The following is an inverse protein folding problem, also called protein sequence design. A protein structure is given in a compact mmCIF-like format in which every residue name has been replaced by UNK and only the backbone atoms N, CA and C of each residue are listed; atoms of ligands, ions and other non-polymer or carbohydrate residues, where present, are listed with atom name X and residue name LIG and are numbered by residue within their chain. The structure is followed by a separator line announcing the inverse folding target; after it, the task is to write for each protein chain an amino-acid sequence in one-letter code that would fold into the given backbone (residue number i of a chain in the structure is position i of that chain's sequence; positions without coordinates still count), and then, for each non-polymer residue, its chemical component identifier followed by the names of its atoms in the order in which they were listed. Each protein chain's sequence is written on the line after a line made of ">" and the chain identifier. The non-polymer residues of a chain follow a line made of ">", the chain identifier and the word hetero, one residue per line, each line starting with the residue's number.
data_IF_295087117995
#
_entry.id   IF_295087117995
#
_cell.length_a   1.000
_cell.length_b   1.000
_cell.length_c   1.000
_cell.angle_alpha   90.00
_cell.angle_beta   90.00
_cell.angle_gamma   90.00
#
_symmetry.space_group_name_H-M   'P 1'
#
loop_
_entity.id
_entity.type
_entity.pdbx_description
1 polymer ?
#
# COMPACT_ATOMS: atom_id res chain seq x y z
N UNK A 1 31.53 -24.39 -9.68
CA UNK A 1 30.23 -23.81 -9.59
C UNK A 1 29.37 -24.21 -8.83
N UNK A 2 28.32 -23.73 -8.29
CA UNK A 2 26.81 -24.18 -7.42
C UNK A 2 26.23 -23.94 -8.19
N UNK A 3 24.52 -25.01 -7.67
CA UNK A 3 24.12 -25.53 -8.30
C UNK A 3 23.25 -24.60 -8.51
N UNK A 4 23.08 -23.44 -7.45
CA UNK A 4 22.63 -22.04 -7.20
C UNK A 4 22.97 -20.98 -8.77
N UNK A 5 24.15 -21.23 -8.87
CA UNK A 5 24.72 -20.61 -10.39
C UNK A 5 23.61 -20.48 -11.43
N UNK A 6 22.41 -21.32 -11.67
CA UNK A 6 21.49 -20.85 -12.85
C UNK A 6 19.90 -21.42 -12.14
N UNK A 7 19.11 -20.53 -12.74
CA UNK A 7 18.04 -20.25 -11.58
C UNK A 7 17.32 -22.17 -11.85
N UNK A 8 16.53 -22.14 -10.62
CA UNK A 8 15.47 -23.24 -10.41
C UNK A 8 14.67 -23.22 -8.97
N UNK A 9 13.46 -23.65 -9.36
CA UNK A 9 12.49 -23.70 -8.29
C UNK A 9 12.77 -24.56 -7.12
N UNK A 10 13.24 -23.53 -5.84
CA UNK A 10 13.56 -24.36 -4.67
C UNK A 10 12.73 -24.99 -3.97
N UNK A 11 13.17 -26.05 -3.71
CA UNK A 11 11.99 -27.14 -2.24
C UNK A 11 12.97 -26.64 -1.25
N UNK A 12 12.17 -27.33 -0.13
CA UNK A 12 12.50 -27.19 1.40
C UNK A 12 14.11 -27.78 1.96
N UNK A 13 14.12 -28.62 1.01
CA UNK A 13 15.43 -29.64 0.94
C UNK A 13 16.52 -28.57 0.49
N UNK A 14 16.22 -27.31 -0.27
CA UNK A 14 17.50 -26.57 -0.50
C UNK A 14 17.65 -25.52 -0.25
N UNK A 15 16.53 -24.74 0.98
CA UNK A 15 17.01 -23.69 1.33
C UNK A 15 17.70 -23.74 2.66
N UNK A 16 18.15 -24.31 3.69
CA UNK A 16 19.13 -24.29 4.36
C UNK A 16 20.79 -24.25 3.60
N UNK A 17 21.18 -25.09 2.51
CA UNK A 17 21.78 -25.14 1.66
C UNK A 17 22.14 -23.43 1.06
N UNK A 18 20.89 -22.84 0.64
CA UNK A 18 20.85 -21.67 -0.21
C UNK A 18 21.36 -20.67 0.99
N UNK A 19 20.71 -20.81 2.29
CA UNK A 19 20.81 -19.75 3.15
C UNK A 19 22.06 -19.70 3.66
N UNK A 20 22.61 -20.62 3.87
CA UNK A 20 24.09 -20.85 4.01
C UNK A 20 24.91 -19.91 3.21
N UNK A 21 25.00 -19.97 2.19
CA UNK A 21 25.69 -19.90 0.79
C UNK A 21 25.41 -18.12 0.63
N UNK A 22 24.20 -17.65 1.11
CA UNK A 22 23.95 -16.36 0.78
C UNK A 22 23.83 -15.45 2.23
N UNK A 23 23.27 -15.58 3.25
CA UNK A 23 22.65 -15.06 4.28
C UNK A 23 24.43 -15.03 5.18
N UNK A 24 25.08 -15.06 4.87
CA UNK A 24 26.64 -14.74 5.26
C UNK A 24 26.98 -14.08 6.65
N UNK A 25 25.93 -12.62 6.61
CA UNK A 25 26.06 -11.79 7.94
C UNK A 25 25.93 -12.79 9.33
N UNK A 26 24.98 -13.43 9.11
CA UNK A 26 24.23 -14.50 10.42
C UNK A 26 25.26 -15.55 10.53
N UNK A 27 25.30 -15.35 11.69
CA UNK A 27 26.33 -16.66 12.59
C UNK A 27 25.45 -17.90 12.76
N UNK A 28 25.35 -18.59 12.06
CA UNK A 28 24.21 -19.64 11.53
C UNK A 28 24.41 -21.07 12.87
N UNK A 29 23.77 -21.55 13.30
CA UNK A 29 24.20 -23.04 14.04
C UNK A 29 23.63 -23.94 13.22
N UNK A 30 24.85 -24.65 12.11
CA UNK A 30 24.76 -25.33 10.97
C UNK A 30 23.86 -26.56 11.24
N UNK A 31 24.32 -27.15 12.21
CA UNK A 31 23.48 -28.59 12.49
C UNK A 31 22.21 -28.30 13.37
N UNK A 32 21.63 -27.24 13.74
CA UNK A 32 20.40 -26.98 13.95
C UNK A 32 19.14 -26.48 13.07
N UNK A 33 19.85 -25.62 12.20
CA UNK A 33 19.29 -25.35 11.29
C UNK A 33 17.88 -25.82 10.20
N UNK A 34 17.03 -24.98 10.03
CA UNK A 34 15.53 -26.03 9.63
C UNK A 34 14.78 -24.97 8.82
N UNK A 35 14.23 -25.74 8.14
CA UNK A 35 13.44 -24.56 6.69
C UNK A 35 12.08 -25.16 6.61
N UNK A 36 11.13 -24.02 6.54
CA UNK A 36 9.79 -24.69 6.83
C UNK A 36 8.93 -24.04 5.29
N UNK A 37 7.70 -24.24 4.99
CA UNK A 37 7.04 -23.79 4.31
C UNK A 37 6.01 -22.91 5.33
N UNK A 38 5.89 -21.45 5.54
CA UNK A 38 4.66 -20.92 6.39
C UNK A 38 3.45 -21.26 5.96
N UNK A 39 2.47 -21.58 7.10
CA UNK A 39 1.03 -22.17 6.77
C UNK A 39 -0.03 -20.62 5.83
N UNK A 40 0.84 -19.34 6.43
CA UNK A 40 0.31 -18.15 5.28
C UNK A 40 1.13 -17.98 4.65
N UNK A 41 1.35 -18.24 3.65
CA UNK A 41 2.38 -17.81 2.12
C UNK A 41 1.91 -17.38 1.30
N UNK A 42 2.28 -15.89 0.31
CA UNK A 42 1.45 -15.70 -0.44
C UNK A 42 1.57 -16.41 -1.61
N UNK A 43 0.43 -15.70 -2.33
CA UNK A 43 0.03 -16.81 -3.94
C UNK A 43 0.98 -16.30 -4.96
N UNK A 44 1.83 -15.51 -4.94
CA UNK A 44 2.66 -15.42 -5.82
C UNK A 44 4.24 -15.59 -6.05
N UNK A 45 4.62 -15.57 -4.75
CA UNK A 45 6.16 -16.28 -4.59
C UNK A 45 5.72 -17.53 -3.67
N UNK A 46 6.91 -18.08 -3.61
CA UNK A 46 7.51 -19.29 -3.12
C UNK A 46 8.04 -18.92 -1.49
N UNK A 47 7.60 -18.62 -0.50
CA UNK A 47 8.13 -18.71 0.60
C UNK A 47 8.37 -19.65 1.93
N UNK A 48 9.76 -19.44 2.14
CA UNK A 48 10.03 -20.41 3.29
C UNK A 48 10.75 -19.67 4.30
N UNK A 49 10.96 -20.08 5.56
CA UNK A 49 10.94 -19.69 7.08
C UNK A 49 12.18 -20.25 7.50
N UNK A 50 13.59 -20.05 7.60
CA UNK A 50 14.60 -20.50 7.98
C UNK A 50 15.17 -20.08 9.56
N UNK A 51 15.08 -21.49 10.34
CA UNK A 51 15.35 -20.76 11.72
C UNK A 51 16.25 -22.03 12.18
N UNK A 52 17.62 -21.56 13.30
CA UNK A 52 18.28 -22.30 14.48
C UNK A 52 17.94 -22.26 15.53
N UNK A 53 18.59 -23.14 16.87
CA UNK A 53 18.66 -23.11 17.60
C UNK A 53 19.51 -21.95 18.78
N UNK A 54 19.85 -21.00 17.75
CA UNK A 54 20.32 -20.25 18.39
C UNK A 54 19.55 -18.83 18.43
N UNK A 55 18.32 -18.95 17.82
CA UNK A 55 17.26 -17.84 18.01
C UNK A 55 17.07 -17.15 16.46
N UNK A 56 18.32 -17.46 15.64
CA UNK A 56 18.35 -16.64 14.51
C UNK A 56 17.25 -17.39 13.71
N UNK A 57 16.27 -16.63 12.45
CA UNK A 57 15.23 -16.91 11.48
C UNK A 57 14.98 -15.66 11.04
N UNK A 58 15.14 -16.13 9.32
CA UNK A 58 14.97 -15.16 8.15
C UNK A 58 13.56 -15.67 7.47
N UNK A 59 13.16 -15.10 6.44
CA UNK A 59 11.96 -15.64 5.66
C UNK A 59 12.84 -15.87 3.87
N UNK A 60 12.88 -16.48 3.20
CA UNK A 60 13.37 -16.38 2.24
C UNK A 60 12.64 -16.46 1.30
N UNK A 61 12.06 -15.57 -0.20
CA UNK A 61 11.21 -15.45 -0.88
C UNK A 61 11.46 -15.35 -2.04
N UNK A 62 11.45 -16.57 -2.86
CA UNK A 62 11.52 -16.75 -4.41
C UNK A 62 10.62 -16.35 -5.49
N UNK A 63 10.63 -15.77 -6.62
CA UNK A 63 9.59 -15.56 -7.21
C UNK A 63 9.60 -17.15 -8.54
N UNK A 64 8.41 -17.29 -8.46
CA UNK A 64 8.52 -18.10 -9.48
C UNK A 64 7.59 -18.14 -10.53
N UNK A 65 7.40 -18.97 -11.76
CA UNK A 65 7.63 -18.80 -13.46
C UNK A 65 6.44 -18.48 -13.80
N UNK A 66 5.48 -19.08 -12.59
CA UNK A 66 3.88 -19.12 -13.18
C UNK A 66 2.82 -18.71 -11.53
N UNK A 67 2.10 -18.09 -11.59
CA UNK A 67 1.15 -17.32 -10.31
C UNK A 67 -0.14 -18.50 -10.42
N UNK A 68 0.15 -18.71 -8.56
CA UNK A 68 -0.80 -19.86 -7.87
C UNK A 68 -1.81 -19.45 -8.29
N UNK A 69 -2.85 -17.87 -8.57
CA UNK A 69 -3.95 -17.83 -8.87
C UNK A 69 -4.29 -17.53 -10.27
N UNK A 70 -3.80 -17.21 -11.07
CA UNK A 70 -3.92 -17.53 -12.69
C UNK A 70 -2.78 -17.70 -13.81
N UNK A 71 -3.10 -18.96 -14.37
CA UNK A 71 -2.07 -19.56 -15.65
C UNK A 71 -2.05 -18.45 -16.62
N UNK A 72 -2.76 -17.36 -16.66
CA UNK A 72 -3.02 -16.12 -17.49
C UNK A 72 -2.42 -14.93 -17.41
N UNK A 73 -1.78 -14.82 -16.11
CA UNK A 73 -1.02 -13.66 -15.69
C UNK A 73 0.37 -14.17 -15.55
N UNK A 74 1.34 -13.93 -16.19
CA UNK A 74 3.03 -14.24 -15.90
C UNK A 74 3.57 -12.70 -15.84
N UNK A 75 3.36 -12.70 -14.58
CA UNK A 75 4.29 -11.63 -13.95
C UNK A 75 5.63 -11.88 -13.85
N UNK A 76 6.60 -10.77 -14.36
CA UNK A 76 7.75 -10.91 -14.67
C UNK A 76 8.33 -11.36 -13.41
N UNK A 77 9.71 -12.39 -12.84
CA UNK A 77 10.33 -12.46 -12.00
C UNK A 77 11.27 -11.10 -11.64
N UNK A 78 11.29 -10.20 -12.29
CA UNK A 78 11.73 -8.60 -11.98
C UNK A 78 11.37 -8.32 -11.15
N UNK A 79 9.78 -8.53 -10.65
CA UNK A 79 9.24 -8.06 -9.23
C UNK A 79 9.79 -8.41 -8.10
N UNK A 80 10.41 -9.55 -7.41
CA UNK A 80 11.09 -9.72 -6.53
C UNK A 80 12.45 -8.97 -6.44
N UNK A 81 13.08 -8.54 -7.25
CA UNK A 81 14.21 -7.49 -7.61
C UNK A 81 13.17 -6.02 -7.11
N UNK A 82 12.46 -5.75 -8.05
CA UNK A 82 11.90 -4.45 -7.69
C UNK A 82 11.35 -4.32 -6.03
N UNK A 83 10.70 -5.50 -5.66
CA UNK A 83 10.26 -5.07 -4.03
C UNK A 83 11.85 -5.08 -3.66
N UNK A 84 12.51 -5.89 -3.15
CA UNK A 84 13.84 -6.20 -2.68
C UNK A 84 14.60 -4.65 -3.00
N UNK A 85 14.84 -4.26 -3.89
CA UNK A 85 15.25 -3.18 -4.03
C UNK A 85 14.18 -1.75 -3.42
N UNK A 86 13.24 -1.34 -3.08
CA UNK A 86 12.48 -0.92 -3.01
C UNK A 86 12.71 -0.71 -1.52
N UNK A 87 12.59 -2.09 -1.08
CA UNK A 87 12.66 -1.87 0.34
C UNK A 87 14.02 -1.33 1.10
N UNK A 88 14.92 -2.19 0.43
CA UNK A 88 16.15 -1.42 0.42
C UNK A 88 16.37 0.38 0.69
N UNK A 89 15.96 0.62 -0.31
CA UNK A 89 15.89 2.33 -0.58
C UNK A 89 15.29 2.70 0.57
N UNK A 90 13.72 1.96 1.01
CA UNK A 90 12.60 2.20 2.47
C UNK A 90 13.65 2.22 3.52
N UNK A 91 14.62 1.11 3.69
CA UNK A 91 15.23 1.17 5.11
C UNK A 91 16.22 2.20 4.95
N UNK A 92 16.71 2.92 4.01
CA UNK A 92 17.59 3.87 3.98
C UNK A 92 16.79 5.13 4.50
N UNK A 93 15.80 5.30 3.90
CA UNK A 93 15.24 6.68 4.24
C UNK A 93 13.75 6.40 5.59
N UNK A 94 13.53 5.31 5.76
CA UNK A 94 12.98 4.97 7.49
C UNK A 94 13.24 3.94 7.98
N UNK A 95 14.70 3.99 8.30
CA UNK A 95 15.00 2.67 9.29
C UNK A 95 14.29 2.10 10.57
N UNK A 96 14.52 0.95 10.02
CA UNK A 96 13.26 -0.31 10.93
C UNK A 96 12.12 0.13 10.63
N UNK A 97 11.77 0.56 10.04
CA UNK A 97 9.98 0.49 9.17
C UNK A 97 9.73 -0.48 8.10
N UNK A 98 10.78 -1.00 7.53
CA UNK A 98 10.60 -1.81 6.96
C UNK A 98 11.17 -3.21 6.79
N UNK A 99 10.76 -4.67 6.47
CA UNK A 99 11.47 -5.55 7.00
C UNK A 99 13.18 -5.42 6.01
N UNK A 100 14.05 -5.72 7.29
CA UNK A 100 15.51 -5.99 6.48
C UNK A 100 15.68 -7.12 5.67
N UNK A 101 16.05 -6.42 4.23
CA UNK A 101 16.54 -7.21 3.34
C UNK A 101 18.23 -7.62 3.74
N UNK A 102 18.48 -8.83 3.45
CA UNK A 102 19.86 -9.73 3.93
C UNK A 102 20.24 -9.73 2.53
N UNK A 103 20.32 -10.41 2.01
CA UNK A 103 20.39 -10.40 0.37
C UNK A 103 19.21 -10.35 -0.38
N UNK A 104 19.79 -10.07 -1.96
CA UNK A 104 19.06 -10.38 -2.99
C UNK A 104 19.66 -10.97 -4.36
N UNK A 105 19.46 -11.96 -4.80
CA UNK A 105 20.00 -13.33 -5.80
C UNK A 105 19.22 -12.99 -6.82
N UNK A 106 19.89 -12.15 -7.81
CA UNK A 106 19.45 -11.73 -9.04
C UNK A 106 19.25 -13.50 -10.47
N UNK A 107 20.12 -14.15 -10.01
CA UNK A 107 20.70 -15.27 -10.72
C UNK A 107 18.87 -16.58 -10.47
N UNK A 108 18.60 -16.69 -8.91
CA UNK A 108 17.79 -17.27 -8.30
C UNK A 108 16.62 -16.74 -8.51
N UNK A 109 16.07 -15.25 -8.13
CA UNK A 109 15.29 -14.16 -8.47
C UNK A 109 14.97 -14.44 -6.68
N UNK A 110 15.38 -14.69 -5.41
CA UNK A 110 15.08 -14.78 -4.45
C UNK A 110 15.81 -13.57 -3.75
N UNK A 111 15.11 -13.29 -2.29
CA UNK A 111 15.57 -12.56 -1.41
C UNK A 111 15.31 -13.02 0.00
N UNK A 112 16.35 -12.93 1.17
CA UNK A 112 16.44 -13.19 2.50
C UNK A 112 15.88 -12.14 3.07
N UNK A 113 14.82 -11.76 3.95
CA UNK A 113 14.43 -10.83 4.58
C UNK A 113 13.98 -11.27 6.20
N UNK A 114 14.22 -10.25 6.94
CA UNK A 114 13.93 -9.84 8.37
C UNK A 114 12.39 -10.98 8.50
N UNK A 115 12.33 -11.54 9.50
CA UNK A 115 11.51 -12.47 10.26
C UNK A 115 10.42 -11.98 10.78
N UNK A 116 9.17 -11.39 10.56
CA UNK A 116 8.29 -10.78 11.17
C UNK A 116 7.22 -11.31 11.54
N UNK A 117 7.44 -12.48 12.10
CA UNK A 117 6.41 -13.54 11.92
C UNK A 117 5.67 -13.38 13.56
N UNK A 118 6.27 -11.61 14.34
CA UNK A 118 5.77 -11.91 15.89
C UNK A 118 4.75 -10.79 16.04
N UNK A 119 5.11 -9.82 14.26
CA UNK A 119 3.57 -9.00 14.12
C UNK A 119 2.36 -9.49 13.78
N UNK A 120 1.08 -9.21 13.29
CA UNK A 120 0.15 -9.37 13.11
C UNK A 120 0.24 -8.33 11.32
N UNK A 121 -0.73 -9.41 10.57
CA UNK A 121 -1.46 -8.06 9.29
C UNK A 121 -2.16 -7.10 9.74
N UNK A 122 -1.91 -6.02 9.46
CA UNK A 122 -2.68 -5.00 9.83
C UNK A 122 -4.67 -5.19 9.45
N UNK A 123 -4.84 -5.92 8.30
CA UNK A 123 -5.88 -6.24 7.92
C UNK A 123 -6.20 -7.02 8.71
N UNK A 124 -5.83 -8.37 9.64
CA UNK A 124 -6.53 -9.09 10.15
C UNK A 124 -6.69 -8.66 11.21
N UNK A 125 -5.72 -7.72 12.02
CA UNK A 125 -6.04 -6.93 13.39
C UNK A 125 -7.30 -6.43 13.12
N UNK A 126 -7.61 -5.79 12.18
CA UNK A 126 -8.60 -4.53 11.96
C UNK A 126 -10.35 -5.20 11.27
N UNK A 127 -10.50 -6.37 11.11
CA UNK A 127 -11.19 -7.25 10.96
C UNK A 127 -11.29 -8.27 12.31
N UNK A 128 -10.85 -7.78 13.28
CA UNK A 128 -10.63 -8.66 14.19
C UNK A 128 -10.85 -7.30 15.17
N UNK A 129 -11.40 -6.34 14.89
CA UNK A 129 -11.45 -4.70 15.67
C UNK A 129 -10.56 -4.64 16.79
N UNK A 130 -9.28 -4.83 16.30
CA UNK A 130 -8.21 -4.39 17.84
C UNK A 130 -8.25 -2.97 17.10
N UNK A 131 -7.41 -2.25 18.17
CA UNK A 131 -7.27 -0.54 18.20
C UNK A 131 -5.62 -0.79 18.48
N UNK A 132 -4.91 -0.10 17.83
CA UNK A 132 -3.86 0.50 18.12
C UNK A 132 -3.03 1.79 18.28
N UNK A 133 -3.03 2.33 19.37
CA UNK A 133 -3.16 3.74 19.86
C UNK A 133 -1.68 4.54 18.78
N UNK A 134 -0.74 3.67 18.73
CA UNK A 134 0.60 4.47 17.76
C UNK A 134 0.63 4.36 16.82
N UNK A 135 -0.48 3.63 16.04
CA UNK A 135 -0.90 3.33 14.48
C UNK A 135 -0.70 4.75 13.31
N UNK A 136 -1.24 5.92 13.87
CA UNK A 136 -1.47 6.83 13.22
C UNK A 136 0.03 7.47 13.17
N UNK A 137 0.89 7.82 14.57
CA UNK A 137 2.37 8.08 14.71
C UNK A 137 3.23 7.87 13.72
N UNK A 138 3.43 5.72 13.55
CA UNK A 138 4.28 5.19 13.17
C UNK A 138 3.61 5.61 11.48
N UNK A 139 2.85 5.03 10.91
CA UNK A 139 2.30 5.12 9.86
C UNK A 139 2.94 6.93 9.09
N UNK A 140 2.51 7.46 9.81
CA UNK A 140 3.23 9.09 9.29
C UNK A 140 4.49 9.46 9.47
N UNK A 141 5.32 8.65 10.48
CA UNK A 141 6.86 8.89 10.55
C UNK A 141 7.12 7.69 9.05
N UNK A 142 6.86 6.89 9.04
CA UNK A 142 7.10 5.63 7.68
C UNK A 142 6.82 6.52 6.82
N UNK A 143 5.23 7.35 6.12
CA UNK A 143 4.88 8.41 5.11
C UNK A 143 5.97 9.58 5.15
N UNK A 144 6.37 10.22 6.08
CA UNK A 144 7.06 11.19 6.09
C UNK A 144 8.59 10.96 5.68
N UNK A 145 8.98 9.82 5.89
CA UNK A 145 10.36 9.99 5.89
C UNK A 145 10.91 9.46 4.48
N UNK A 146 9.89 8.21 3.94
CA UNK A 146 9.75 7.91 2.63
C UNK A 146 9.97 8.72 1.59
N UNK A 147 8.59 9.37 1.62
CA UNK A 147 8.15 10.43 0.83
C UNK A 147 8.85 11.87 0.48
N UNK A 148 9.04 12.24 1.75
CA UNK A 148 9.63 13.57 1.74
C UNK A 148 11.16 13.28 1.22
N UNK A 149 11.93 12.84 1.97
CA UNK A 149 12.88 12.00 1.52
C UNK A 149 13.68 12.02 0.53
N UNK A 150 12.79 11.12 -0.38
CA UNK A 150 12.64 10.72 -1.79
C UNK A 150 12.01 11.78 -3.05
N UNK A 151 11.84 12.92 -2.40
CA UNK A 151 11.26 13.71 -3.17
C UNK A 151 12.14 14.36 -3.86
N UNK A 152 11.63 15.15 -4.99
CA UNK A 152 12.48 16.44 -5.70
C UNK A 152 13.05 17.60 -4.80
N UNK A 153 12.24 17.67 -3.57
CA UNK A 153 12.74 19.15 -2.72
C UNK A 153 13.97 18.39 -1.99
N UNK A 154 14.51 16.75 -1.65
CA UNK A 154 14.72 16.70 -0.74
C UNK A 154 16.26 16.00 -1.25
N UNK A 155 16.08 15.20 -2.31
CA UNK A 155 17.17 13.97 -2.66
C UNK A 155 17.86 14.99 -3.81
N UNK A 156 19.19 14.34 -4.40
CA UNK A 156 19.62 14.88 -4.97
C UNK A 156 19.18 14.40 -6.52
N UNK A 157 19.19 15.25 -7.51
CA UNK A 157 18.01 14.73 -8.59
C UNK A 157 18.75 14.25 -9.94
N UNK A 158 20.23 13.64 -9.65
CA UNK A 158 20.43 12.77 -10.31
C UNK A 158 20.78 11.70 -9.69
N UNK A 159 21.14 11.26 -8.40
CA UNK A 159 20.45 10.02 -7.66
C UNK A 159 18.86 9.70 -8.04
N UNK A 160 17.90 10.30 -8.07
CA UNK A 160 16.69 9.87 -7.99
C UNK A 160 16.04 9.84 -9.39
N UNK A 161 16.93 10.64 -10.65
CA UNK A 161 16.71 9.46 -11.77
C UNK A 161 17.65 8.58 -12.19
N UNK A 162 18.33 7.99 -11.42
CA UNK A 162 19.28 6.86 -11.79
C UNK A 162 18.60 5.81 -10.36
N UNK A 163 17.61 6.17 -9.74
CA UNK A 163 16.78 5.88 -8.84
C UNK A 163 15.69 5.22 -9.99
N UNK A 164 14.91 5.87 -10.42
CA UNK A 164 13.58 6.14 -11.69
C UNK A 164 14.01 5.36 -12.79
N UNK A 165 15.31 4.91 -13.28
CA UNK A 165 15.23 4.02 -14.17
C UNK A 165 15.72 2.65 -13.96
N UNK A 166 15.69 2.25 -12.62
CA UNK A 166 16.22 1.18 -12.10
C UNK A 166 14.51 0.54 -11.46
N UNK A 167 13.74 1.32 -11.14
CA UNK A 167 12.41 1.02 -10.10
C UNK A 167 11.24 0.95 -12.00
N UNK A 168 11.68 0.79 -12.79
CA UNK A 168 10.71 0.43 -13.95
C UNK A 168 9.92 -0.56 -13.94
N UNK A 169 8.43 -0.83 -13.80
CA UNK A 169 7.56 -2.07 -13.89
C UNK A 169 6.60 -2.15 -14.93
N UNK A 170 6.83 -1.78 -16.48
CA UNK A 170 5.74 -1.36 -16.78
C UNK A 170 4.63 -2.39 -17.04
N UNK A 171 4.94 -3.72 -16.76
CA UNK A 171 3.43 -4.40 -16.08
C UNK A 171 2.35 -3.92 -14.78
N UNK A 172 2.86 -3.97 -13.97
CA UNK A 172 2.77 -3.34 -12.53
C UNK A 172 1.76 -2.11 -12.79
N UNK A 173 2.86 -1.22 -13.27
CA UNK A 173 1.72 0.53 -14.02
C UNK A 173 0.74 0.03 -14.90
N UNK A 174 0.57 -1.08 -15.87
CA UNK A 174 -0.51 -1.13 -16.89
C UNK A 174 -1.28 -2.04 -15.75
N UNK A 175 -1.32 -2.35 -14.93
CA UNK A 175 -2.86 -3.05 -14.24
C UNK A 175 -2.91 -1.91 -12.85
N UNK A 176 -2.19 -1.21 -12.68
CA UNK A 176 -2.63 -0.14 -11.64
C UNK A 176 -3.60 0.81 -12.41
N UNK A 177 -3.12 1.72 -13.43
CA UNK A 177 -3.63 2.65 -14.71
C UNK A 177 -5.33 1.81 -15.19
N UNK A 178 -5.20 0.31 -15.16
CA UNK A 178 -6.53 -0.24 -15.26
C UNK A 178 -7.61 -0.25 -14.37
N UNK A 179 -6.85 -0.86 -13.07
CA UNK A 179 -7.70 -1.63 -12.15
C UNK A 179 -7.55 -0.33 -11.40
N UNK A 180 -7.06 0.72 -11.63
CA UNK A 180 -7.29 1.56 -10.44
C UNK A 180 -8.33 3.09 -11.14
N UNK A 181 -7.81 3.36 -12.30
CA UNK A 181 -8.04 4.92 -13.31
C UNK A 181 -9.01 4.32 -14.26
N UNK A 182 -9.46 3.08 -13.94
CA UNK A 182 -10.12 2.85 -16.04
C UNK A 182 -11.59 2.15 -15.37
N UNK A 183 -11.46 0.79 -15.17
CA UNK A 183 -12.41 -0.39 -14.68
C UNK A 183 -13.49 0.19 -14.27
N UNK A 184 -13.21 0.76 -12.29
CA UNK A 184 -14.03 1.01 -11.68
C UNK A 184 -15.45 2.16 -11.98
N UNK A 185 -14.54 2.27 -13.41
CA UNK A 185 -15.74 3.83 -14.09
C UNK A 185 -16.17 3.32 -15.16
N UNK A 186 -16.18 2.20 -15.99
CA UNK A 186 -16.92 1.80 -17.11
C UNK A 186 -16.84 0.81 -17.03
N UNK A 187 -16.57 -0.59 -16.31
CA UNK A 187 -16.35 -1.91 -16.95
C UNK A 187 -15.89 -2.01 -18.46
N UNK A 188 -14.89 -1.83 -18.89
CA UNK A 188 -14.99 -2.43 -20.31
C UNK A 188 -14.13 -3.61 -20.28
N UNK A 189 -13.60 -3.98 -19.80
CA UNK A 189 -13.39 -5.29 -20.02
C UNK A 189 -14.15 -6.79 -19.15
N UNK A 190 -15.07 -5.77 -18.34
CA UNK A 190 -16.56 -6.23 -18.17
C UNK A 190 -15.32 -7.60 -16.65
N UNK A 191 -14.37 -6.82 -15.68
CA UNK A 191 -14.01 -7.81 -14.59
C UNK A 191 -14.22 -6.95 -13.11
N UNK A 192 -15.33 -6.05 -13.70
CA UNK A 192 -15.61 -5.42 -12.57
C UNK A 192 -16.82 -6.65 -11.25
N UNK A 193 -16.22 -6.42 -9.71
CA UNK A 193 -17.28 -7.71 -8.74
C UNK A 193 -18.09 -6.65 -8.08
N UNK A 194 -19.10 -6.19 -9.00
CA UNK A 194 -20.67 -5.34 -8.11
C UNK A 194 -21.17 -6.03 -7.57
N UNK A 195 -21.24 -5.78 -6.42
CA UNK A 195 -23.05 -5.87 -5.69
C UNK A 195 -24.04 -6.00 -6.13
N UNK A 196 -24.65 -7.43 -6.42
CA UNK A 196 -25.74 -6.94 -7.13
C UNK A 196 -26.76 -5.99 -6.96
N UNK A 197 -27.06 -5.88 -5.06
CA UNK A 197 -28.02 -4.97 -5.05
C UNK A 197 -27.42 -3.53 -5.61
N UNK A 198 -26.26 -2.84 -5.42
CA UNK A 198 -25.58 -1.63 -5.53
C UNK A 198 -26.03 -1.59 -7.50
N UNK A 199 -26.13 -2.19 -8.23
CA UNK A 199 -25.51 -2.27 -9.84
C UNK A 199 -26.50 -0.95 -10.35
N UNK A 200 -27.58 -0.43 -10.21
CA UNK A 200 -28.08 0.37 -10.43
C UNK A 200 -27.33 1.56 -10.11
N UNK A 201 -27.30 1.22 -8.63
CA UNK A 201 -26.52 2.49 -7.99
C UNK A 201 -25.14 2.98 -8.28
N UNK A 202 -24.03 1.64 -8.57
CA UNK A 202 -23.31 2.08 -9.14
C UNK A 202 -23.03 2.41 -10.85
N UNK A 203 -24.08 2.45 -11.53
CA UNK A 203 -23.90 2.68 -12.64
C UNK A 203 -24.27 4.27 -12.75
N UNK A 204 -25.14 4.30 -11.84
CA UNK A 204 -25.82 5.84 -11.44
C UNK A 204 -24.35 7.32 -11.43
N UNK A 205 -23.93 6.33 -10.42
CA UNK A 205 -23.23 7.33 -9.61
C UNK A 205 -21.64 7.07 -10.02
N UNK A 206 -21.05 6.14 -10.95
CA UNK A 206 -19.74 5.83 -11.35
C UNK A 206 -19.97 5.91 -13.06
N UNK A 207 -20.54 4.61 -13.51
CA UNK A 207 -20.21 4.52 -14.61
C UNK A 207 -20.80 5.62 -15.61
N UNK A 208 -22.08 6.36 -15.49
CA UNK A 208 -22.52 7.51 -16.18
C UNK A 208 -22.17 8.96 -15.22
N UNK A 209 -21.41 9.39 -14.34
CA UNK A 209 -20.86 10.05 -14.56
C UNK A 209 -19.66 10.80 -14.86
N UNK A 210 -20.12 11.28 -16.03
CA UNK A 210 -18.86 12.14 -16.83
C UNK A 210 -18.06 13.33 -16.10
N UNK A 211 -18.55 13.96 -14.78
CA UNK A 211 -17.63 14.77 -14.11
C UNK A 211 -16.88 14.23 -13.83
N UNK A 212 -16.70 13.14 -13.01
CA UNK A 212 -16.36 12.43 -12.26
C UNK A 212 -15.05 11.50 -13.08
N UNK A 213 -15.44 11.18 -14.15
CA UNK A 213 -14.53 10.15 -15.07
C UNK A 213 -13.77 11.42 -15.84
N UNK A 214 -13.90 12.10 -15.60
CA UNK A 214 -12.86 14.39 -16.17
C UNK A 214 -11.90 13.84 -15.05
N UNK A 215 -12.24 14.42 -13.70
CA UNK A 215 -11.27 14.22 -12.51
C UNK A 215 -10.77 13.22 -12.20
N UNK A 216 -10.90 11.69 -12.61
CA UNK A 216 -10.61 10.45 -12.59
C UNK A 216 -9.52 10.67 -13.57
N UNK A 217 -9.50 10.78 -15.12
CA UNK A 217 -8.33 10.98 -15.63
C UNK A 217 -7.71 11.65 -15.47
N UNK A 218 -7.80 12.96 -14.56
CA UNK A 218 -6.43 14.21 -14.41
C UNK A 218 -5.69 13.20 -13.56
N UNK A 219 -6.25 12.71 -12.34
CA UNK A 219 -5.71 11.62 -11.21
C UNK A 219 -5.08 10.65 -12.15
N UNK A 220 -4.96 9.98 -12.81
CA UNK A 220 -4.76 9.27 -13.88
C UNK A 220 -3.80 9.92 -14.66
N UNK A 221 -3.82 10.64 -15.48
CA UNK A 221 -2.17 11.18 -15.92
C UNK A 221 -1.42 11.84 -15.12
N UNK A 222 -1.49 12.30 -13.69
CA UNK A 222 -0.98 12.43 -12.66
C UNK A 222 -0.09 11.19 -12.11
N UNK A 223 -0.54 10.42 -11.72
CA UNK A 223 -0.18 9.18 -11.91
C UNK A 223 0.84 8.43 -12.52
N UNK A 224 0.56 8.64 -14.02
CA UNK A 224 1.73 8.77 -14.58
C UNK A 224 2.51 9.14 -15.21
N UNK A 225 2.56 10.08 -14.81
CA UNK A 225 3.85 11.32 -15.09
C UNK A 225 4.35 12.20 -13.90
N UNK A 226 4.11 12.10 -13.00
CA UNK A 226 4.27 12.97 -11.44
C UNK A 226 5.54 11.92 -10.99
N UNK A 227 6.28 11.61 -11.35
CA UNK A 227 7.67 11.66 -10.58
C UNK A 227 8.23 11.89 -9.31
N UNK A 228 6.81 12.36 -8.54
CA UNK A 228 7.13 13.31 -7.44
C UNK A 228 8.22 12.47 -6.05
N UNK A 229 8.14 11.36 -6.05
CA UNK A 229 8.60 10.58 -4.73
C UNK A 229 8.43 8.79 -4.33
N UNK A 230 9.71 8.09 -4.28
CA UNK A 230 9.21 6.87 -3.85
C UNK A 230 8.19 6.20 -3.49
N UNK A 231 7.22 5.74 -4.02
CA UNK A 231 5.89 5.58 -3.38
C UNK A 231 5.82 3.75 -3.07
N UNK A 232 5.15 3.35 -2.67
CA UNK A 232 4.93 1.86 -2.16
C UNK A 232 3.85 1.46 -3.19
N UNK A 233 2.75 1.98 -3.93
CA UNK A 233 1.97 1.69 -4.76
C UNK A 233 1.00 0.88 -4.19
N UNK A 234 1.01 0.19 -3.41
CA UNK A 234 -0.24 -0.49 -2.68
C UNK A 234 -0.24 -0.29 -1.77
N UNK A 235 -0.22 1.13 -0.91
CA UNK A 235 -0.08 0.95 0.47
C UNK A 235 -1.11 0.91 1.35
N UNK A 236 -1.51 -0.44 1.27
CA UNK A 236 -3.23 -0.71 2.26
C UNK A 236 -2.73 -1.54 3.46
N UNK A 237 -4.21 -1.49 4.40
CA UNK A 237 -3.46 -2.50 5.31
C UNK A 237 -3.23 -4.17 5.47
N UNK A 238 -3.63 -4.51 4.42
CA UNK A 238 -2.56 -5.90 4.15
C UNK A 238 -1.43 -5.78 3.60
N UNK A 239 -0.57 -4.83 3.36
CA UNK A 239 0.83 -4.40 3.12
C UNK A 239 1.34 -3.66 4.32
N UNK A 240 0.73 -3.77 5.43
CA UNK A 240 1.18 -3.02 7.18
C UNK A 240 1.56 -4.29 8.02
N UNK A 241 2.62 -4.73 8.74
CA UNK A 241 2.65 -5.43 9.73
C UNK A 241 2.57 -4.44 11.08
N UNK A 242 1.87 -5.30 11.82
CA UNK A 242 1.85 -4.09 13.28
C UNK A 242 1.41 -5.35 14.66
N UNK A 243 2.58 -4.59 15.80
CA UNK A 243 2.10 -5.26 17.05
C UNK A 243 2.03 -3.76 17.74
N UNK A 244 1.92 -4.16 19.23
CA UNK A 244 1.71 -3.11 20.36
C UNK A 244 2.74 -2.32 20.54
N UNK A 245 3.95 -2.12 19.69
CA UNK A 245 5.27 -1.23 20.13
C UNK A 245 5.52 -0.72 18.69
N UNK A 246 5.03 -1.41 17.77
CA UNK A 246 5.72 -1.74 16.08
C UNK A 246 4.69 -1.18 14.96
N UNK A 247 5.25 -1.00 14.21
CA UNK A 247 5.00 -1.16 12.88
C UNK A 247 5.99 -1.46 11.51
N UNK A 248 5.84 -2.12 10.77
CA UNK A 248 6.30 -2.42 9.63
C UNK A 248 5.69 -2.71 8.11
N UNK A 249 6.08 -1.46 7.08
CA UNK A 249 5.29 -1.15 5.87
C UNK A 249 6.29 -2.71 5.07
N UNK A 250 5.42 -3.73 3.99
CA UNK A 250 6.27 -4.56 3.53
C UNK A 250 5.30 -4.82 1.77
N UNK A 251 6.22 -5.73 1.14
CA UNK A 251 5.57 -5.63 -0.37
C UNK A 251 5.20 -4.46 -0.71
N UNK A 252 6.27 -3.66 -1.12
CA UNK A 252 6.18 -2.56 -2.11
C UNK A 252 6.36 -2.95 -3.80
N UNK A 253 6.20 -3.74 -4.35
CA UNK A 253 5.86 -5.05 -5.63
C UNK A 253 5.48 -3.83 -6.41
N UNK A 254 4.68 -2.81 -6.45
CA UNK A 254 4.19 -1.97 -7.25
C UNK A 254 4.78 -0.32 -7.24
N UNK A 255 5.75 -0.01 -6.33
CA UNK A 255 6.79 0.93 -5.85
C UNK A 255 6.75 1.57 -7.33
N UNK A 256 6.78 2.51 -7.22
CA UNK A 256 7.07 3.81 -8.10
C UNK A 256 7.86 5.40 -8.09
N UNK A 257 8.49 5.89 -8.50
CA UNK A 257 8.62 6.99 -8.75
C UNK A 257 7.80 8.06 -8.86
N UNK A 258 5.97 7.96 -8.20
CA UNK A 258 4.69 8.75 -8.53
C UNK A 258 4.44 9.81 -7.12
N UNK A 259 3.25 10.10 -7.37
CA UNK A 259 2.75 11.31 -5.96
C UNK A 259 2.63 10.81 -5.40
N UNK A 260 3.16 11.39 -4.35
CA UNK A 260 3.09 11.11 -2.69
C UNK A 260 1.86 11.25 -2.26
N UNK A 261 0.66 11.74 -2.55
CA UNK A 261 -0.64 11.35 -2.08
C UNK A 261 -1.05 10.25 -2.67
N UNK A 262 -0.52 9.67 -3.41
CA UNK A 262 -1.11 8.11 -3.46
C UNK A 262 -1.15 7.05 -2.29
N UNK A 263 0.08 7.20 -1.76
CA UNK A 263 0.29 6.07 -0.55
C UNK A 263 -0.63 6.35 0.21
N UNK A 264 -0.67 7.75 1.22
CA UNK A 264 -1.02 8.45 1.92
C UNK A 264 -2.72 8.42 1.76
N UNK A 265 -3.28 8.49 0.55
CA UNK A 265 -4.71 8.28 -0.24
C UNK A 265 -5.35 6.31 0.02
N UNK A 266 -4.20 5.60 -0.15
CA UNK A 266 -4.47 4.40 -0.06
C UNK A 266 -4.70 3.90 1.88
N UNK A 267 -3.71 4.72 2.27
CA UNK A 267 -3.88 4.42 4.01
C UNK A 267 -5.41 4.80 4.12
N UNK A 268 -5.98 6.37 4.17
CA UNK A 268 -7.40 6.68 4.43
C UNK A 268 -8.06 5.97 3.97
N UNK A 269 -8.12 5.58 2.70
CA UNK A 269 -9.55 4.59 2.19
C UNK A 269 -9.33 3.40 2.67
N UNK A 270 -8.40 2.58 2.67
CA UNK A 270 -8.42 1.34 3.72
C UNK A 270 -8.51 1.31 5.45
N UNK A 271 -8.55 2.77 6.36
CA UNK A 271 -8.85 2.70 7.38
C UNK A 271 -10.58 3.23 7.05
N UNK A 272 -10.89 3.35 5.89
CA UNK A 272 -12.78 3.57 5.74
C UNK A 272 -13.51 2.92 5.63
N UNK A 273 -12.48 1.58 4.84
CA UNK A 273 -12.87 0.01 5.25
C UNK A 273 -13.20 -0.62 6.30
N UNK A 274 -12.30 -0.69 7.32
CA UNK A 274 -12.17 -1.11 8.34
C UNK A 274 -13.29 0.03 9.40
N UNK A 275 -14.02 1.24 9.14
CA UNK A 275 -14.50 2.03 9.79
C UNK A 275 -15.67 1.17 9.43
N UNK A 276 -16.18 0.83 7.52
CA UNK A 276 -17.33 0.12 7.34
C UNK A 276 -17.70 -1.12 8.29
N UNK A 277 -16.84 -1.64 7.96
CA UNK A 277 -16.70 -3.14 8.62
C UNK A 277 -17.16 -3.04 10.38
N UNK A 278 -16.56 -1.95 11.34
CA UNK A 278 -17.14 -1.39 12.63
C UNK A 278 -18.22 -1.81 12.59
N UNK A 279 -18.44 -0.56 11.65
CA UNK A 279 -19.96 -0.28 11.61
C UNK A 279 -20.99 -1.04 11.90
N UNK A 280 -20.83 -2.07 10.33
CA UNK A 280 -21.82 -2.92 10.34
C UNK A 280 -21.86 -3.97 11.56
N UNK A 281 -21.02 -4.45 12.05
CA UNK A 281 -20.52 -5.10 13.28
C UNK A 281 -20.96 -4.14 14.51
N UNK A 282 -21.16 -3.36 15.17
CA UNK A 282 -21.91 -2.49 16.08
C UNK A 282 -20.57 -1.93 17.02
N UNK A 283 -19.46 -2.23 16.46
CA UNK A 283 -17.91 -1.72 17.16
C UNK A 283 -17.58 -0.46 17.26
N UNK A 284 -18.86 0.10 18.52
CA UNK A 284 -18.66 1.97 18.59
C UNK A 284 -17.36 2.43 18.73
N UNK A 285 -16.57 1.58 19.99
CA UNK A 285 -15.14 1.90 20.17
C UNK A 285 -13.83 1.86 18.80
N UNK A 286 -13.81 1.04 18.67
CA UNK A 286 -13.05 0.99 17.19
C UNK A 286 -13.55 1.58 16.25
N UNK A 287 -14.66 2.00 16.09
CA UNK A 287 -15.63 2.90 14.85
C UNK A 287 -14.66 4.44 14.57
N UNK A 288 -14.58 4.89 16.19
CA UNK A 288 -14.27 5.83 16.88
C UNK A 288 -12.95 6.29 16.60
N UNK A 289 -12.38 5.38 17.07
CA UNK A 289 -10.72 5.03 16.97
C UNK A 289 -10.66 5.49 15.73
N UNK A 290 -11.03 4.45 14.40
CA UNK A 290 -10.69 5.15 12.73
C UNK A 290 -11.12 6.29 12.63
N UNK A 291 -12.20 7.07 12.87
CA UNK A 291 -12.36 8.20 12.21
C UNK A 291 -11.47 9.37 13.17
N UNK A 292 -10.86 8.98 14.37
CA UNK A 292 -10.01 9.55 15.14
C UNK A 292 -8.82 9.46 13.95
N UNK A 293 -8.11 7.85 13.92
CA UNK A 293 -7.30 7.83 12.85
C UNK A 293 -7.29 8.21 11.52
N UNK A 294 -8.02 8.54 11.10
CA UNK A 294 -8.26 9.19 9.25
C UNK A 294 -8.14 10.67 9.61
N UNK A 295 -8.53 11.21 10.86
CA UNK A 295 -8.13 12.33 11.32
C UNK A 295 -6.90 13.02 11.58
N UNK A 296 -6.12 12.34 12.18
CA UNK A 296 -4.82 11.93 12.61
C UNK A 296 -3.88 11.79 11.68
N UNK A 297 -3.73 10.76 10.57
CA UNK A 297 -2.97 10.47 9.91
C UNK A 297 -2.95 11.38 9.03
N UNK A 298 -4.10 12.09 8.64
CA UNK A 298 -3.99 13.96 7.43
C UNK A 298 -3.17 15.18 8.75
N UNK A 299 -3.64 15.37 9.71
CA UNK A 299 -3.41 16.05 10.52
C UNK A 299 -1.32 16.16 10.80
N UNK A 300 -1.18 14.60 11.50
CA UNK A 300 -0.02 14.47 11.57
C UNK A 300 1.21 14.42 10.26
N UNK A 301 0.48 14.02 9.41
CA UNK A 301 1.25 14.23 7.99
C UNK A 301 1.83 15.83 7.76
N UNK A 302 0.87 16.91 8.12
CA UNK A 302 1.35 18.06 7.52
C UNK A 302 1.56 19.06 8.73
N UNK A 303 1.41 18.21 9.95
CA UNK A 303 2.68 18.59 11.15
C UNK A 303 4.37 18.40 10.44
N UNK A 304 4.31 16.96 10.53
CA UNK A 304 5.46 16.44 9.79
C UNK A 304 5.93 17.11 8.61
N UNK A 305 5.36 17.12 7.83
CA UNK A 305 5.76 18.34 6.70
C UNK A 305 6.57 19.10 7.11
N UNK A 306 5.09 20.02 7.31
CA UNK A 306 5.91 21.38 8.05
C UNK A 306 7.50 21.31 8.56
N UNK A 307 7.39 20.45 9.88
CA UNK A 307 8.82 20.46 10.57
C UNK A 307 9.93 20.28 9.38
N UNK A 308 9.62 18.76 8.91
CA UNK A 308 10.80 18.62 8.20
C UNK A 308 11.08 18.80 7.04
N UNK A 309 10.53 19.96 5.42
CA UNK A 309 10.94 20.23 5.03
C UNK A 309 11.06 21.49 5.43
N UNK A 310 11.85 21.98 6.31
CA UNK A 310 12.64 23.59 6.66
C UNK A 310 14.02 22.59 6.91
N UNK A 311 13.60 21.50 7.34
CA UNK A 311 15.11 21.18 8.18
C UNK A 311 16.05 20.15 6.96
N UNK A 312 15.00 19.62 6.03
CA UNK A 312 15.56 18.82 4.86
C UNK A 312 15.93 19.28 3.56
N UNK A 313 14.84 20.16 3.28
CA UNK A 313 14.71 20.70 1.73
C UNK A 313 16.18 20.99 1.83
N UNK A 314 16.73 20.76 0.17
CA UNK A 314 17.82 20.94 -0.42
C UNK A 314 17.95 21.65 -1.42
N UNK A 315 16.80 21.46 -2.32
CA UNK A 315 16.89 22.04 -3.73
C UNK A 315 16.55 23.79 -3.16
N UNK A 316 17.32 24.52 -4.17
CA UNK A 316 17.01 25.77 -3.84
C UNK A 316 15.73 26.72 -3.91
N UNK A 317 14.99 26.52 -5.38
CA UNK A 317 13.91 26.50 -6.08
C UNK A 317 13.05 26.12 -5.38
N UNK A 318 12.93 25.28 -4.36
CA UNK A 318 11.92 24.89 -3.26
C UNK A 318 12.15 25.62 -2.43
N UNK A 319 13.20 26.39 -1.89
CA UNK A 319 13.25 26.91 -0.58
C UNK A 319 12.26 28.96 -0.86
N UNK A 320 12.43 28.62 -2.57
CA UNK A 320 11.34 30.18 -2.51
C UNK A 320 10.52 29.99 -1.53
N UNK A 321 9.94 31.35 -0.90
CA UNK A 321 8.68 31.68 -0.31
C UNK A 321 7.37 31.46 -1.08
N UNK A 322 6.56 30.60 -0.38
CA UNK A 322 5.41 30.24 -0.46
C UNK A 322 5.39 28.97 -1.72
N UNK A 323 6.21 28.49 -1.80
CA UNK A 323 6.49 27.38 -2.61
C UNK A 323 6.20 25.65 -1.66
N UNK A 324 6.49 25.94 -0.61
CA UNK A 324 6.36 24.70 1.03
C UNK A 324 5.13 24.46 0.77
N UNK A 325 4.05 25.53 0.82
CA UNK A 325 2.56 25.47 0.53
C UNK A 325 2.21 24.87 -0.44
N UNK A 326 2.89 25.61 -1.60
CA UNK A 326 1.99 25.16 -2.83
C UNK A 326 2.16 23.66 -2.91
N UNK A 327 3.68 22.90 -2.57
CA UNK A 327 3.84 21.71 -2.56
C UNK A 327 3.25 20.56 -1.79
N UNK A 328 2.80 21.21 -0.47
CA UNK A 328 1.91 20.82 0.45
C UNK A 328 0.68 20.39 0.39
N UNK A 329 -0.19 21.87 -0.66
CA UNK A 329 -1.61 21.69 -1.33
C UNK A 329 -1.56 20.92 -2.48
N UNK A 330 -0.41 21.03 -3.03
CA UNK A 330 -0.58 19.78 -4.20
C UNK A 330 -0.53 17.97 -3.50
N UNK A 331 0.00 17.87 -2.68
CA UNK A 331 0.12 16.56 -2.48
C UNK A 331 -1.10 16.28 -1.59
N UNK A 332 -1.81 17.15 -0.51
CA UNK A 332 -3.04 17.20 0.01
C UNK A 332 -4.62 16.97 -1.01
N UNK A 333 -4.33 17.75 -2.18
CA UNK A 333 -5.47 17.83 -2.94
C UNK A 333 -5.47 16.17 -3.81
N UNK A 334 -3.84 15.73 -4.37
CA UNK A 334 -3.96 14.42 -4.65
C UNK A 334 -3.84 13.69 -3.61
N UNK A 335 -3.65 13.49 -2.55
CA UNK A 335 -4.61 12.51 -1.47
C UNK A 335 -5.77 11.97 -1.31
N UNK A 336 -6.69 13.29 -1.18
CA UNK A 336 -7.94 13.39 -1.25
C UNK A 336 -8.45 12.49 -2.73
N UNK A 337 -7.99 12.92 -3.69
CA UNK A 337 -8.11 12.18 -5.09
C UNK A 337 -8.24 10.78 -5.10
N UNK A 338 -6.93 10.40 -4.39
CA UNK A 338 -6.07 9.08 -4.72
C UNK A 338 -6.88 8.23 -3.78
N UNK A 339 -7.62 8.44 -2.39
CA UNK A 339 -8.32 8.17 -1.35
C UNK A 339 -9.81 7.66 -1.92
N UNK A 340 -10.55 8.82 -2.58
CA UNK A 340 -11.65 8.20 -3.77
C UNK A 340 -11.62 6.99 -4.62
N UNK A 341 -10.38 6.85 -5.53
CA UNK A 341 -9.99 6.00 -6.65
C UNK A 341 -9.69 4.50 -5.97
N UNK A 342 -9.28 5.06 -5.06
CA UNK A 342 -8.68 3.15 -4.05
C UNK A 342 -10.52 2.89 -3.18
N UNK A 343 -11.03 3.71 -2.86
CA UNK A 343 -12.17 3.56 -2.39
C UNK A 343 -12.85 2.64 -3.61
N UNK A 344 -13.50 3.48 -4.68
CA UNK A 344 -14.27 2.90 -5.53
C UNK A 344 -13.61 1.79 -6.55
N UNK A 345 -12.15 1.33 -6.49
CA UNK A 345 -11.38 0.22 -7.48
C UNK A 345 -11.84 -0.82 -6.02
N UNK A 346 -11.46 -1.03 -4.73
CA UNK A 346 -11.95 -1.81 -3.27
C UNK A 346 -13.28 -2.57 -3.47
N UNK A 347 -14.25 -1.51 -3.87
CA UNK A 347 -15.59 -1.25 -3.80
C UNK A 347 -16.26 -2.27 -4.75
N UNK A 348 -16.02 -1.76 -6.24
CA UNK A 348 -16.91 -2.23 -7.45
C UNK A 348 -15.59 -3.04 -8.30
N UNK A 349 -14.43 -2.71 -7.91
CA UNK A 349 -13.32 -3.41 -9.07
C UNK A 349 -13.34 -4.86 -9.05
N UNK A 350 -12.02 -5.03 -9.56
CA UNK A 350 -12.02 -6.89 -9.53
C UNK A 350 -11.72 -7.13 -8.31
N UNK A 351 -10.74 -6.61 -7.76
CA UNK A 351 -10.30 -6.83 -6.29
C UNK A 351 -11.14 -6.24 -5.33
N UNK A 352 -11.83 -6.75 -4.86
CA UNK A 352 -12.94 -6.09 -3.24
C UNK A 352 -12.42 -6.27 -2.31
N UNK A 353 -11.98 -5.37 -1.14
CA UNK A 353 -11.89 -5.53 0.11
C UNK A 353 -12.20 -6.25 1.17
N UNK A 354 -11.83 -7.16 1.48
CA UNK A 354 -11.96 -8.63 2.48
C UNK A 354 -13.12 -7.55 3.52
N UNK A 355 -12.49 -6.56 3.76
CA UNK A 355 -13.07 -5.55 5.05
C UNK A 355 -14.97 -5.45 4.83
N UNK A 356 -15.27 -5.12 3.56
CA UNK A 356 -16.21 -4.59 3.27
C UNK A 356 -17.09 -6.27 2.42
N UNK A 357 -16.49 -7.11 2.07
CA UNK A 357 -17.23 -8.32 1.03
C UNK A 357 -17.09 -9.31 2.44
N UNK A 358 -16.91 -9.43 3.64
CA UNK A 358 -16.82 -10.17 4.59
C UNK A 358 -18.30 -10.18 5.58
N UNK A 359 -18.69 -8.46 5.59
CA UNK A 359 -20.25 -8.29 6.12
C UNK A 359 -21.02 -9.10 5.91
N UNK A 360 -21.49 -9.85 6.34
CA UNK A 360 -22.52 -11.18 6.28
C UNK A 360 -24.09 -10.16 5.64
N UNK A 361 -24.36 -9.43 6.75
CA UNK A 361 -25.91 -8.88 6.54
C UNK A 361 -25.61 -7.66 5.07
N UNK A 362 -26.51 -8.23 4.15
CA UNK A 362 -26.81 -7.95 2.96
C UNK A 362 -27.20 -6.44 3.19
N UNK A 363 -28.01 -6.18 3.75
CA UNK A 363 -28.25 -4.54 4.02
C UNK A 363 -27.46 -3.64 4.40
N UNK A 364 -26.33 -3.89 5.97
CA UNK A 364 -25.36 -3.72 6.52
C UNK A 364 -24.24 -3.15 5.13
N UNK A 365 -24.10 -4.57 4.33
CA UNK A 365 -22.82 -4.43 3.57
C UNK A 365 -23.68 -3.17 2.02
N UNK A 366 -24.68 -3.15 1.89
CA UNK A 366 -25.22 -2.53 1.32
C UNK A 366 -24.80 -0.84 1.45
N UNK A 367 -25.26 -0.51 2.70
CA UNK A 367 -25.02 0.82 2.79
C UNK A 367 -23.12 1.02 3.05
N UNK A 368 -22.73 0.03 3.48
CA UNK A 368 -20.89 0.04 3.22
C UNK A 368 -20.08 0.73 2.13
N UNK A 369 -20.60 -0.51 1.10
CA UNK A 369 -20.42 0.01 -0.60
C UNK A 369 -20.86 1.26 -0.84
N UNK A 370 -22.39 2.02 -0.45
CA UNK A 370 -22.95 3.30 -0.62
C UNK A 370 -21.78 4.38 -0.14
N UNK A 371 -21.56 3.94 1.07
CA UNK A 371 -20.51 4.76 1.77
C UNK A 371 -19.40 5.09 0.92
N UNK A 372 -18.89 4.22 0.81
CA UNK A 372 -17.27 4.25 0.09
C UNK A 372 -17.48 4.96 -1.35
N UNK A 373 -18.65 4.67 -2.13
CA UNK A 373 -18.97 5.32 -3.90
C UNK A 373 -19.40 6.97 -3.40
N UNK A 374 -20.21 6.86 -2.47
CA UNK A 374 -20.18 8.55 -2.11
C UNK A 374 -19.31 9.00 -1.48
N UNK A 375 -18.60 8.71 -0.87
CA UNK A 375 -17.50 9.54 0.06
C UNK A 375 -16.34 9.52 -1.27
N UNK A 376 -16.03 8.07 -2.10
CA UNK A 376 -15.05 8.53 -3.00
C UNK A 376 -15.07 9.24 -3.67
N UNK A 377 -16.49 9.65 -4.57
CA UNK A 377 -17.45 10.89 -5.25
C UNK A 377 -17.06 12.01 -4.88
N UNK A 378 -17.26 12.06 -3.50
CA UNK A 378 -16.66 13.83 -2.92
C UNK A 378 -15.36 13.91 -2.63
N UNK A 379 -14.70 13.08 -2.40
CA UNK A 379 -13.06 13.17 -2.50
C UNK A 379 -12.35 13.33 -3.81
N UNK A 380 -13.05 12.96 -5.29
CA UNK A 380 -12.25 13.09 -6.21
C UNK A 380 -12.52 14.81 -6.14
N UNK A 381 -14.20 14.62 -6.19
CA UNK A 381 -14.78 16.30 -7.09
C UNK A 381 -14.06 17.19 -6.63
N UNK A 382 -14.26 17.02 -5.01
CA UNK A 382 -14.17 18.01 -4.41
C UNK A 382 -12.58 18.44 -3.22
N UNK A 383 -11.68 17.63 -4.41
CA UNK A 383 -10.36 17.19 -4.34
C UNK A 383 -9.70 18.43 -3.54
N UNK A 384 -9.67 19.51 -4.25
CA UNK A 384 -8.69 20.73 -3.80
C UNK A 384 -9.54 21.42 -2.51
N UNK A 385 -10.85 21.29 -1.82
CA UNK A 385 -11.43 21.56 -0.67
C UNK A 385 -10.78 20.55 0.54
N UNK A 386 -10.28 19.41 0.73
CA UNK A 386 -9.52 18.96 1.70
C UNK A 386 -7.98 19.60 2.09
N UNK A 387 -8.28 20.11 2.99
CA UNK A 387 -7.32 20.96 3.76
C UNK A 387 -6.39 20.35 5.44
N UNK A 388 -7.08 19.37 6.04
CA UNK A 388 -7.01 18.90 7.00
C UNK A 388 -8.03 17.57 7.50
N UNK A 389 -7.54 16.85 8.39
CA UNK A 389 -8.16 16.02 8.05
C UNK A 389 -9.79 15.58 8.80
N UNK A 390 -9.86 16.57 9.71
CA UNK A 390 -11.48 16.67 9.73
C UNK A 390 -12.25 17.03 8.68
N UNK A 391 -11.86 17.45 7.12
CA UNK A 391 -12.36 17.50 5.91
C UNK A 391 -12.92 15.95 5.95
N UNK A 392 -11.73 15.02 6.01
CA UNK A 392 -12.06 13.50 5.38
C UNK A 392 -13.22 13.09 6.65
N UNK A 393 -13.25 13.82 7.81
CA UNK A 393 -14.38 12.79 8.70
C UNK A 393 -15.64 12.94 8.65
N UNK A 394 -15.84 14.48 8.35
CA UNK A 394 -16.84 15.24 7.80
C UNK A 394 -17.52 14.39 6.86
N UNK A 395 -16.71 14.44 5.44
CA UNK A 395 -17.18 13.62 4.77
C UNK A 395 -17.88 12.56 4.32
N UNK A 396 -16.88 11.43 5.31
CA UNK A 396 -17.37 10.13 5.64
C UNK A 396 -19.04 10.11 6.17
N UNK A 397 -18.95 11.01 7.48
CA UNK A 397 -19.98 11.13 8.26
C UNK A 397 -21.19 11.77 7.54
N UNK A 398 -21.33 12.75 6.03
CA UNK A 398 -22.07 13.19 5.61
C UNK A 398 -22.32 12.22 4.95
N UNK A 399 -21.58 11.12 4.10
CA UNK A 399 -21.87 9.95 3.20
C UNK A 399 -23.00 9.17 3.93
N UNK A 400 -22.32 8.88 4.74
CA UNK A 400 -22.71 7.70 5.95
C UNK A 400 -24.18 8.37 5.79
N UNK A 401 -24.41 9.37 6.43
CA UNK A 401 -25.99 9.65 6.98
C UNK A 401 -26.94 9.48 5.28
N UNK A 402 -26.43 9.80 4.15
CA UNK A 402 -26.70 9.67 2.92
C UNK A 402 -27.08 8.60 2.04
N UNK A 403 -26.30 7.45 2.61
CA UNK A 403 -26.23 5.80 2.57
C UNK A 403 -27.37 5.36 3.63
N UNK A 404 -27.68 5.58 4.63
CA UNK A 404 -28.73 5.12 5.18
C UNK A 404 -29.81 5.43 5.17
N UNK A 405 -29.72 6.70 3.91
CA UNK A 405 -31.18 7.44 3.57
C UNK A 405 -31.73 6.25 2.31
N UNK A 406 -30.94 5.91 1.60
CA UNK A 406 -30.90 5.41 0.37
C UNK A 406 -31.43 3.96 0.63
#
# INVERSE_FOLDING_TARGET
>A
MSRFDTYFQMEEKDIVEYTLLKATSIDWDKDSMKAVIPKEHGNLNYVYRVTDDKGHSIYIKQAGTETRISKDMKPSRDRNRLESEILMLQEKFASGMVPYIYFYDTVMCACGMEDCSDFLVMRQAMLEHKIYPHFTEKITDFLIETLLKSSDVVIDHKEKKVIGGKLVSPDLCDITEKLVFMEPYNDLNHRNNVFPPNADFVKKELYEDRALHFEVAKLKFNFMTNAQALIHGDLHTGSIFIKEDGLKVFDPEFGILGPCGYDIGNVIANLIFAYDNGLAYGKKEFTDWILKSVEEVIDLFIEKYNKYYDEWVSEPMAMVEGFKEYYLDGILRDTAGFTGTELHRRTVGMANVTDVTTIEDEKKRLVAERINILAGKEFILKADSFKCGKDYVDTILKCKALAEEL
#
